data_IF_373342334147
#
_entry.id   IF_373342334147
#
_cell.length_a   1.000
_cell.length_b   1.000
_cell.length_c   1.000
_cell.angle_alpha   90.00
_cell.angle_beta   90.00
_cell.angle_gamma   90.00
#
_symmetry.space_group_name_H-M   'P 1'
#
loop_
_entity.id
_entity.type
_entity.pdbx_description
1 polymer ?
#
# COMPACT_ATOMS: atom_id res chain seq x y z
N UNK A 1 11.09 -3.66 -11.74
CA UNK A 1 11.54 -3.22 -9.76
C UNK A 1 10.58 -3.02 -9.78
N UNK A 2 9.46 -1.72 -10.26
CA UNK A 2 8.31 -1.15 -9.58
C UNK A 2 7.49 -2.40 -9.30
N UNK A 3 7.34 -3.62 -10.07
CA UNK A 3 6.68 -5.17 -9.75
C UNK A 3 7.33 -5.60 -8.46
N UNK A 4 8.67 -5.47 -8.24
CA UNK A 4 8.68 -5.87 -6.93
C UNK A 4 8.36 -4.78 -5.58
N UNK A 5 8.09 -3.92 -5.66
CA UNK A 5 7.69 -3.04 -4.81
C UNK A 5 6.28 -2.90 -4.48
N UNK A 6 5.08 -3.36 -6.01
CA UNK A 6 4.07 -4.16 -6.01
C UNK A 6 3.65 -5.38 -5.54
N UNK A 7 4.53 -6.09 -5.24
CA UNK A 7 4.59 -7.72 -4.37
C UNK A 7 4.59 -7.43 -3.02
N UNK A 8 5.29 -6.43 -2.85
CA UNK A 8 5.48 -6.22 -1.16
C UNK A 8 4.73 -5.72 -0.45
N UNK A 9 3.96 -5.06 -1.49
CA UNK A 9 2.72 -3.75 -1.16
C UNK A 9 1.11 -4.04 -1.72
N UNK A 10 0.83 -5.07 -1.32
CA UNK A 10 -0.62 -5.22 -1.43
C UNK A 10 -1.03 -4.63 -2.97
N UNK A 11 -1.28 -5.83 -3.92
CA UNK A 11 -1.96 -5.83 -4.98
C UNK A 11 -2.70 -4.31 -5.93
N UNK A 12 -2.25 -3.27 -5.59
CA UNK A 12 -2.74 -1.94 -6.02
C UNK A 12 -1.38 -1.13 -7.03
N UNK A 13 -0.20 -1.49 -7.01
CA UNK A 13 0.08 -1.17 -8.69
C UNK A 13 -0.55 -1.53 -9.50
N UNK A 14 -0.88 -0.56 -9.99
CA UNK A 14 -2.09 -0.51 -11.18
C UNK A 14 -1.11 0.58 -12.52
N UNK A 15 -0.52 -0.45 -13.46
CA UNK A 15 -0.14 0.21 -14.95
C UNK A 15 -1.07 0.74 -15.61
N UNK A 16 -1.24 2.22 -16.03
CA UNK A 16 -2.28 2.67 -16.61
C UNK A 16 -1.48 3.38 -18.01
N UNK A 17 -1.87 3.40 -19.20
CA UNK A 17 -1.30 3.38 -20.68
C UNK A 17 -2.37 4.11 -21.02
N UNK A 18 -2.44 4.86 -22.33
CA UNK A 18 -3.10 5.55 -23.30
C UNK A 18 -3.13 4.40 -24.41
N UNK A 19 -2.36 3.62 -24.84
CA UNK A 19 -2.06 2.61 -25.67
C UNK A 19 -2.52 1.37 -25.22
N UNK A 20 -2.99 0.13 -25.83
CA UNK A 20 -2.94 -1.16 -25.38
C UNK A 20 -1.02 -1.64 -24.77
N UNK A 21 -1.32 -2.16 -23.79
CA UNK A 21 0.57 -3.01 -23.66
C UNK A 21 0.73 -3.82 -24.49
N UNK A 22 -0.26 -4.80 -25.15
CA UNK A 22 0.61 -5.15 -26.48
C UNK A 22 1.29 -4.29 -27.85
N UNK A 23 0.92 -3.07 -27.81
CA UNK A 23 0.99 -2.27 -28.69
C UNK A 23 2.49 -1.31 -28.66
N UNK A 24 3.27 -1.70 -27.42
CA UNK A 24 4.26 -0.82 -27.24
C UNK A 24 5.33 -1.52 -27.59
N UNK A 25 6.32 -0.80 -28.37
CA UNK A 25 7.65 -1.00 -29.01
C UNK A 25 8.78 -0.97 -27.76
N UNK A 26 9.37 -1.73 -27.25
CA UNK A 26 10.34 -1.63 -26.37
C UNK A 26 11.78 -0.95 -26.90
N UNK A 27 11.83 -1.26 -28.18
CA UNK A 27 12.79 -0.68 -28.93
C UNK A 27 13.06 -1.26 -30.64
N UNK A 28 12.75 -0.21 -31.32
CA UNK A 28 12.68 -0.46 -32.88
C UNK A 28 12.53 -1.93 -32.98
N UNK A 29 11.99 -3.01 -33.05
CA UNK A 29 11.76 -4.52 -33.66
C UNK A 29 11.32 -5.11 -32.45
N UNK A 30 11.07 -4.85 -31.30
CA UNK A 30 10.57 -5.81 -29.93
C UNK A 30 9.66 -5.31 -29.29
N UNK A 31 8.08 -5.78 -29.82
CA UNK A 31 7.33 -5.75 -28.83
C UNK A 31 6.93 -6.00 -27.57
N UNK A 32 6.48 -5.30 -26.53
CA UNK A 32 6.51 -5.43 -25.47
C UNK A 32 5.47 -7.19 -25.19
N UNK A 33 4.57 -7.37 -26.44
CA UNK A 33 4.12 -8.61 -26.10
C UNK A 33 5.50 -9.66 -26.43
N UNK A 34 6.20 -9.84 -26.82
CA UNK A 34 7.45 -10.44 -27.51
C UNK A 34 8.32 -10.48 -26.12
N UNK A 35 8.79 -9.48 -25.57
CA UNK A 35 9.48 -9.18 -24.42
C UNK A 35 8.99 -9.95 -23.20
N UNK A 36 7.05 -9.96 -22.97
CA UNK A 36 6.96 -10.40 -22.02
C UNK A 36 6.71 -12.17 -22.16
N UNK A 37 6.96 -12.38 -23.45
CA UNK A 37 6.14 -13.83 -23.75
C UNK A 37 7.67 -14.61 -23.79
N UNK A 38 9.02 -14.01 -23.37
CA UNK A 38 10.04 -14.79 -23.37
C UNK A 38 10.45 -14.63 -21.65
N UNK A 39 9.30 -14.42 -20.70
CA UNK A 39 9.17 -14.14 -19.21
C UNK A 39 9.11 -15.52 -18.83
N UNK A 40 9.26 -15.74 -17.42
CA UNK A 40 8.61 -16.89 -16.26
C UNK A 40 7.03 -16.39 -16.65
N UNK A 41 6.64 -18.20 -16.27
CA UNK A 41 4.58 -17.66 -16.25
C UNK A 41 4.29 -16.99 -15.28
N UNK A 42 4.90 -16.54 -13.87
CA UNK A 42 4.87 -15.77 -13.01
C UNK A 42 4.57 -15.00 -13.07
N UNK A 43 5.80 -14.52 -13.73
CA UNK A 43 6.33 -12.24 -13.44
C UNK A 43 5.31 -12.24 -14.76
N UNK A 44 4.89 -13.21 -16.00
CA UNK A 44 4.17 -12.17 -16.74
C UNK A 44 2.43 -12.44 -16.30
N UNK A 45 2.04 -13.22 -15.46
CA UNK A 45 0.87 -13.35 -14.95
C UNK A 45 0.83 -11.92 -14.47
N UNK A 46 1.79 -11.82 -13.18
CA UNK A 46 1.67 -10.75 -12.52
C UNK A 46 2.05 -9.12 -13.15
N UNK A 47 2.87 -9.25 -14.38
CA UNK A 47 2.92 -7.91 -15.42
C UNK A 47 1.33 -7.81 -16.00
N UNK A 48 0.60 -9.11 -16.58
CA UNK A 48 -0.60 -8.66 -16.87
C UNK A 48 -1.93 -8.19 -15.52
N UNK A 49 -1.64 -9.05 -14.35
CA UNK A 49 -2.36 -8.51 -13.80
C UNK A 49 -2.47 -6.92 -12.88
N UNK A 50 -1.16 -6.72 -13.27
CA UNK A 50 -0.94 -4.96 -12.61
C UNK A 50 -1.12 -3.94 -13.74
N UNK A 51 -1.76 -4.40 -15.00
CA UNK A 51 -2.21 -3.71 -16.47
C UNK A 51 -3.75 -3.22 -16.17
N UNK A 52 -3.62 -1.52 -16.63
CA UNK A 52 -5.39 -1.41 -17.23
C UNK A 52 -5.58 -2.33 -18.58
N UNK A 53 -7.14 -2.69 -18.69
CA UNK A 53 -7.50 -2.90 -19.79
C UNK A 53 -8.02 -1.66 -20.12
N UNK A 54 -8.48 -0.92 -19.61
CA UNK A 54 -9.62 0.40 -20.38
C UNK A 54 -8.10 1.17 -20.41
N UNK A 55 -8.40 1.74 -21.83
CA UNK A 55 -7.16 2.84 -22.50
C UNK A 55 -7.49 4.26 -21.25
N UNK A 56 -6.50 4.56 -20.94
CA UNK A 56 -6.64 5.99 -20.66
C UNK A 56 -7.55 7.02 -21.41
N UNK A 57 -8.39 7.77 -21.17
CA UNK A 57 -9.21 8.46 -22.01
C UNK A 57 -8.72 10.54 -21.16
N UNK A 58 -8.42 11.01 -21.65
CA UNK A 58 -8.28 12.56 -21.28
C UNK A 58 -8.32 13.70 -21.92
N UNK A 59 -9.64 13.73 -22.27
CA UNK A 59 -9.59 14.74 -23.66
C UNK A 59 -9.30 16.50 -23.02
N UNK A 60 -9.78 16.62 -21.95
CA UNK A 60 -9.43 17.94 -21.62
C UNK A 60 -9.29 17.16 -19.85
N UNK A 61 -8.54 18.36 -19.23
CA UNK A 61 -7.51 18.98 -19.27
C UNK A 61 -6.35 19.08 -20.49
N UNK A 62 -5.63 19.85 -21.30
CA UNK A 62 -4.76 19.82 -22.06
C UNK A 62 -3.08 19.31 -21.30
N UNK A 63 -2.81 18.26 -21.77
CA UNK A 63 -1.09 18.19 -21.37
C UNK A 63 -0.06 17.73 -22.09
N UNK A 64 0.88 18.77 -22.16
CA UNK A 64 1.85 18.38 -23.44
C UNK A 64 3.28 18.26 -22.37
N UNK A 65 4.32 17.64 -23.00
CA UNK A 65 5.42 17.71 -22.81
C UNK A 65 6.62 17.60 -23.70
N UNK A 66 7.54 18.98 -23.84
CA UNK A 66 8.14 19.10 -25.03
C UNK A 66 7.46 19.08 -26.17
N UNK A 67 6.11 19.61 -25.99
CA UNK A 67 5.50 20.12 -27.58
C UNK A 67 4.31 18.78 -27.30
N UNK A 68 4.77 17.82 -27.00
CA UNK A 68 3.74 16.36 -27.55
C UNK A 68 3.06 16.33 -26.46
N UNK A 69 1.46 15.57 -26.95
CA UNK A 69 0.46 15.28 -26.02
C UNK A 69 1.04 14.21 -25.00
N UNK A 70 0.78 14.48 -23.74
CA UNK A 70 1.29 13.49 -23.09
C UNK A 70 0.24 13.70 -21.89
N UNK A 71 -0.90 12.49 -22.14
CA UNK A 71 -2.58 12.29 -21.35
C UNK A 71 -1.68 11.33 -19.99
N UNK A 72 -0.55 10.50 -20.56
CA UNK A 72 -0.02 9.88 -19.19
C UNK A 72 0.71 10.46 -18.18
N UNK A 73 1.18 11.61 -18.37
CA UNK A 73 1.65 12.30 -17.76
C UNK A 73 0.55 13.29 -16.83
N UNK A 74 0.06 13.87 -17.50
CA UNK A 74 -1.33 14.87 -17.04
C UNK A 74 -2.42 13.79 -15.85
N UNK A 75 -2.83 12.66 -16.53
CA UNK A 75 -3.44 11.38 -15.64
C UNK A 75 -2.76 11.46 -14.78
N UNK A 76 -0.98 11.08 -14.55
CA UNK A 76 -0.09 11.02 -13.14
C UNK A 76 -0.40 12.35 -12.43
N UNK A 77 -0.41 13.51 -12.67
CA UNK A 77 -0.85 14.61 -12.23
C UNK A 77 -1.71 14.96 -11.02
N UNK A 78 -2.67 14.69 -12.05
CA UNK A 78 -4.30 15.00 -11.25
C UNK A 78 -4.71 13.84 -10.18
N UNK A 79 -4.08 12.58 -10.46
CA UNK A 79 -4.21 11.69 -9.11
C UNK A 79 -3.39 11.51 -8.49
N UNK A 80 -1.96 12.11 -8.83
CA UNK A 80 -1.38 12.22 -7.71
C UNK A 80 -0.09 10.98 -7.88
N UNK A 81 -0.21 10.34 -9.06
CA UNK A 81 0.91 9.66 -9.48
C UNK A 81 2.10 9.12 -9.52
N UNK A 82 2.76 8.23 -9.17
CA UNK A 82 4.68 8.24 -9.92
C UNK A 82 3.96 7.84 -11.34
N UNK A 83 4.82 8.70 -12.34
CA UNK A 83 4.86 8.16 -13.59
C UNK A 83 6.08 7.15 -13.96
N UNK A 84 6.09 6.62 -14.53
CA UNK A 84 7.14 5.47 -14.83
C UNK A 84 7.64 5.66 -16.51
N UNK A 85 8.60 5.69 -16.71
CA UNK A 85 8.94 5.30 -18.31
C UNK A 85 10.29 4.25 -18.06
N UNK A 86 10.99 4.27 -19.38
CA UNK A 86 11.94 2.89 -19.90
C UNK A 86 13.08 4.43 -19.57
N UNK A 87 14.51 3.92 -19.21
CA UNK A 87 15.74 4.13 -19.97
C UNK A 87 16.30 4.42 -21.13
N UNK A 88 15.24 4.79 -21.84
CA UNK A 88 15.77 4.77 -22.95
C UNK A 88 16.54 6.05 -23.87
N UNK A 89 15.84 7.30 -23.66
CA UNK A 89 16.46 8.53 -23.92
C UNK A 89 17.19 9.44 -22.50
N UNK A 90 17.87 10.18 -22.10
CA UNK A 90 18.16 11.44 -21.52
C UNK A 90 16.97 12.37 -21.07
N UNK A 91 15.86 12.50 -22.25
CA UNK A 91 14.93 13.10 -21.76
C UNK A 91 14.13 12.46 -20.31
N UNK A 92 14.02 11.71 -20.53
CA UNK A 92 13.43 10.81 -19.33
C UNK A 92 13.91 10.29 -17.92
N UNK A 93 15.41 10.88 -17.60
CA UNK A 93 16.19 10.46 -17.12
C UNK A 93 16.29 11.78 -15.42
N UNK A 94 15.10 12.41 -15.17
CA UNK A 94 14.63 12.74 -14.07
C UNK A 94 13.92 12.37 -13.24
N UNK A 95 14.00 12.88 -11.85
CA UNK A 95 12.93 12.30 -10.91
C UNK A 95 11.63 13.08 -11.38
N UNK A 96 11.42 14.28 -11.65
CA UNK A 96 10.44 14.75 -11.68
C UNK A 96 10.51 15.38 -13.48
N UNK A 97 9.28 15.43 -13.57
CA UNK A 97 9.01 16.06 -15.35
C UNK A 97 8.13 17.04 -14.97
N UNK A 98 8.60 18.62 -15.77
CA UNK A 98 7.98 19.43 -15.67
C UNK A 98 7.15 19.08 -17.45
N UNK A 99 5.56 19.36 -16.86
CA UNK A 99 4.51 19.44 -18.26
C UNK A 99 3.81 20.29 -18.22
N UNK A 100 3.54 20.82 -19.58
CA UNK A 100 2.53 21.71 -19.55
C UNK A 100 0.77 21.61 -19.38
N UNK A 101 0.15 22.55 -18.57
CA UNK A 101 -1.22 22.12 -18.24
C UNK A 101 -1.75 23.13 -18.80
N UNK A 102 -3.17 22.84 -19.96
CA UNK A 102 -3.58 24.24 -20.52
C UNK A 102 -4.88 23.76 -20.29
N UNK A 103 -5.99 24.66 -19.88
CA UNK A 103 -7.24 24.65 -19.38
C UNK A 103 -8.16 26.15 -19.71
N UNK A 104 -9.58 26.30 -19.69
CA UNK A 104 -10.12 26.99 -19.49
C UNK A 104 -10.72 27.48 -18.53
N UNK A 105 -10.29 28.90 -17.66
CA UNK A 105 -10.34 29.58 -16.48
C UNK A 105 -11.95 29.51 -16.59
N UNK A 106 -12.65 28.85 -15.74
CA UNK A 106 -14.32 29.29 -15.19
C UNK A 106 -14.61 30.79 -14.91
N UNK A 107 -13.95 31.85 -14.64
CA UNK A 107 -14.49 33.03 -14.29
C UNK A 107 -14.11 33.45 -14.92
N UNK A 108 -12.85 33.49 -16.02
CA UNK A 108 -12.24 34.61 -16.90
C UNK A 108 -12.82 34.27 -18.36
N UNK A 109 -13.32 32.97 -18.72
CA UNK A 109 -13.34 32.28 -19.95
C UNK A 109 -12.10 32.54 -20.32
N UNK A 110 -11.37 32.15 -20.08
CA UNK A 110 -10.13 32.43 -20.76
C UNK A 110 -9.15 31.67 -20.76
N UNK A 111 -8.15 30.84 -22.04
CA UNK A 111 -7.16 30.56 -21.94
C UNK A 111 -6.24 30.53 -21.10
N UNK A 112 -5.97 29.32 -20.01
CA UNK A 112 -5.09 29.43 -18.78
C UNK A 112 -3.78 28.26 -19.12
N UNK A 113 -2.31 28.47 -19.25
CA UNK A 113 -1.08 27.48 -19.35
C UNK A 113 -0.55 27.91 -18.34
N UNK A 114 -0.19 26.50 -18.08
CA UNK A 114 0.76 26.72 -16.26
C UNK A 114 2.12 25.54 -16.82
N UNK A 115 2.43 25.73 -16.06
CA UNK A 115 4.07 24.44 -16.05
C UNK A 115 3.67 23.74 -14.41
N UNK A 116 3.48 22.09 -14.65
CA UNK A 116 3.21 21.56 -13.43
C UNK A 116 4.42 20.68 -13.21
N UNK A 117 4.55 19.71 -12.39
CA UNK A 117 5.66 18.70 -11.75
C UNK A 117 4.68 17.45 -11.60
N UNK A 118 5.54 16.81 -12.42
CA UNK A 118 4.98 15.41 -12.43
C UNK A 118 6.53 14.24 -11.67
N UNK A 119 6.02 13.65 -10.71
CA UNK A 119 6.90 12.51 -10.10
C UNK A 119 6.77 11.59 -11.26
N UNK A 120 8.33 11.16 -11.64
CA UNK A 120 8.55 10.27 -12.34
C UNK A 120 10.09 9.58 -11.86
N UNK A 121 10.11 8.07 -12.75
CA UNK A 121 10.61 7.18 -12.34
C UNK A 121 11.52 6.73 -13.72
N UNK A 122 12.33 6.10 -13.74
CA UNK A 122 13.01 5.50 -15.08
C UNK A 122 13.89 4.00 -14.70
N UNK A 123 14.23 4.09 -13.64
CA UNK A 123 14.95 3.15 -13.14
C UNK A 123 14.92 2.62 -11.61
N UNK A 124 15.87 1.75 -11.06
CA UNK A 124 15.93 1.81 -9.62
C UNK A 124 16.17 2.44 -8.58
N UNK A 125 16.58 3.46 -8.85
CA UNK A 125 17.48 4.28 -7.61
C UNK A 125 16.70 5.62 -7.70
N UNK A 126 15.99 5.92 -8.99
CA UNK A 126 14.43 6.92 -9.29
C UNK A 126 13.18 6.25 -8.65
N UNK A 127 13.36 5.26 -8.10
CA UNK A 127 11.68 4.64 -8.03
C UNK A 127 12.35 5.00 -5.81
N UNK A 128 14.26 4.33 -5.61
CA UNK A 128 14.29 4.44 -4.48
C UNK A 128 14.67 5.75 -4.09
N UNK A 129 14.76 6.73 -4.69
CA UNK A 129 14.33 8.42 -4.52
C UNK A 129 13.03 8.88 -3.97
N UNK A 130 12.04 7.80 -4.35
CA UNK A 130 10.41 8.65 -3.89
C UNK A 130 10.00 7.16 -3.25
N UNK A 131 11.11 6.54 -2.37
CA UNK A 131 10.24 5.57 -1.57
C UNK A 131 9.44 6.14 -0.49
N UNK A 132 9.36 7.27 -0.08
CA UNK A 132 8.64 8.01 1.16
C UNK A 132 7.70 8.30 0.63
N UNK A 133 7.22 8.96 -0.76
CA UNK A 133 6.29 9.42 -1.57
C UNK A 133 5.44 7.62 -1.76
N UNK A 134 5.72 6.53 -2.40
CA UNK A 134 5.07 5.32 -2.50
C UNK A 134 4.76 5.11 -1.43
N UNK A 135 5.23 4.72 0.10
CA UNK A 135 4.75 4.31 1.56
C UNK A 135 3.94 5.05 1.62
N UNK A 136 3.84 6.52 1.43
CA UNK A 136 2.44 7.26 2.15
C UNK A 136 1.57 7.38 0.81
N UNK A 137 1.27 7.05 0.11
CA UNK A 137 0.37 6.94 -1.13
C UNK A 137 -0.32 5.58 -0.87
N UNK A 138 0.33 4.27 -0.60
CA UNK A 138 0.01 3.07 -0.24
C UNK A 138 -0.35 3.10 1.44
N UNK A 139 -0.19 3.59 1.86
CA UNK A 139 -1.18 4.16 3.38
C UNK A 139 -2.36 5.17 3.08
N UNK A 140 -2.12 6.20 2.05
CA UNK A 140 -3.52 6.56 1.53
C UNK A 140 -4.54 5.97 1.08
N UNK A 141 -4.00 4.85 0.17
CA UNK A 141 -5.23 4.32 -0.13
C UNK A 141 -5.82 3.19 0.76
N UNK A 142 -4.80 2.55 1.30
CA UNK A 142 -5.62 1.77 2.21
C UNK A 142 -5.99 2.08 2.94
N UNK A 143 -5.84 3.51 3.32
CA UNK A 143 -7.18 4.25 4.81
C UNK A 143 -8.64 4.28 3.97
N UNK A 144 -8.49 5.11 2.33
CA UNK A 144 -9.17 5.01 1.63
C UNK A 144 -9.64 4.38 1.81
N UNK A 145 -9.90 2.51 1.15
CA UNK A 145 -10.29 1.63 1.19
C UNK A 145 -11.06 1.44 2.59
N UNK A 146 -10.30 1.74 3.86
CA UNK A 146 -11.12 1.03 4.63
C UNK A 146 -11.78 2.27 5.27
N UNK A 147 -12.22 3.20 4.76
CA UNK A 147 -13.46 4.35 4.70
C UNK A 147 -14.32 3.14 4.07
N UNK A 148 -14.42 2.08 3.74
CA UNK A 148 -15.47 1.20 3.07
C UNK A 148 -15.80 0.62 4.15
N UNK A 149 -15.22 0.33 5.44
CA UNK A 149 -15.61 -0.43 6.00
C UNK A 149 -16.43 -0.09 7.32
N UNK A 150 -17.57 0.06 7.12
CA UNK A 150 -18.74 0.46 8.10
C UNK A 150 -18.71 -0.30 9.54
N UNK A 151 -18.15 -1.43 9.28
CA UNK A 151 -18.38 -2.34 10.66
C UNK A 151 -17.20 -3.32 10.79
N UNK A 152 -17.27 -3.72 12.39
CA UNK A 152 -16.45 -4.79 12.67
C UNK A 152 -16.61 -6.74 11.63
N UNK A 153 -17.50 -6.95 11.46
CA UNK A 153 -18.26 -7.87 10.81
C UNK A 153 -17.09 -7.51 9.08
N UNK A 154 -17.44 -6.47 8.74
CA UNK A 154 -16.71 -6.07 7.52
C UNK A 154 -15.29 -6.25 7.21
N UNK A 155 -14.89 -5.80 8.47
CA UNK A 155 -13.42 -5.71 8.79
C UNK A 155 -12.79 -6.90 9.10
N UNK A 156 -13.61 -7.73 9.52
CA UNK A 156 -13.25 -8.93 9.65
C UNK A 156 -13.27 -10.08 8.33
N UNK A 157 -14.21 -10.14 7.68
CA UNK A 157 -14.20 -10.59 6.07
C UNK A 157 -13.19 -10.34 5.44
N UNK A 158 -12.64 -9.00 5.02
CA UNK A 158 -12.01 -8.45 4.10
C UNK A 158 -10.44 -8.47 4.71
N UNK A 159 -10.22 -8.46 5.82
CA UNK A 159 -9.11 -8.84 7.17
C UNK A 159 -7.94 -9.03 6.03
N UNK A 160 -8.02 -9.87 5.46
CA UNK A 160 -6.75 -10.90 4.85
C UNK A 160 -6.33 -9.85 3.43
N UNK A 161 -7.53 -9.83 2.75
CA UNK A 161 -6.89 -8.55 1.68
C UNK A 161 -6.37 -7.37 2.35
N UNK A 162 -7.15 -6.57 2.77
CA UNK A 162 -6.56 -5.38 3.73
C UNK A 162 -5.02 -5.50 4.54
N UNK A 163 -5.26 -6.73 5.16
CA UNK A 163 -3.35 -6.30 6.03
C UNK A 163 -3.11 -7.98 5.99
N UNK A 164 -2.19 -8.20 4.24
CA UNK A 164 -1.62 -9.78 4.04
C UNK A 164 -0.70 -9.66 5.38
N UNK A 165 -0.10 -8.33 5.84
CA UNK A 165 1.37 -8.75 6.76
C UNK A 165 0.52 -9.23 8.41
N UNK A 166 -0.67 -9.30 8.64
CA UNK A 166 -1.10 -9.18 9.82
C UNK A 166 -1.66 -10.56 9.88
N UNK A 167 -1.77 -11.98 10.41
CA UNK A 167 -2.06 -12.72 10.71
C UNK A 167 -3.05 -13.21 11.91
N UNK A 168 -4.36 -12.67 11.57
CA UNK A 168 -5.51 -12.78 12.84
C UNK A 168 -5.73 -14.36 13.70
N UNK A 169 -5.62 -14.52 14.55
CA UNK A 169 -6.44 -15.65 15.57
C UNK A 169 -7.82 -15.55 15.76
N UNK A 170 -8.07 -17.03 15.14
CA UNK A 170 -9.37 -17.04 15.21
C UNK A 170 -10.52 -16.71 16.77
N UNK A 171 -9.85 -16.54 18.05
CA UNK A 171 -10.63 -15.80 18.70
C UNK A 171 -10.80 -14.63 18.78
N UNK A 172 -10.25 -13.73 17.81
CA UNK A 172 -10.38 -12.23 17.86
C UNK A 172 -11.88 -12.10 16.85
N UNK A 173 -12.46 -12.84 16.37
CA UNK A 173 -13.44 -12.63 15.43
C UNK A 173 -14.76 -11.75 15.99
N UNK A 174 -15.20 -12.27 17.09
CA UNK A 174 -15.95 -11.97 17.63
C UNK A 174 -14.98 -10.23 18.37
N UNK A 175 -14.36 -10.41 19.09
CA UNK A 175 -13.74 -9.03 19.12
C UNK A 175 -13.78 -7.73 17.74
N UNK A 176 -13.35 -8.12 16.91
CA UNK A 176 -13.43 -7.26 16.02
C UNK A 176 -14.74 -6.92 15.97
N UNK A 177 -15.90 -7.88 15.77
CA UNK A 177 -17.09 -7.53 15.47
C UNK A 177 -18.16 -6.67 15.89
N UNK A 178 -17.41 -6.91 17.19
CA UNK A 178 -18.03 -5.58 18.23
C UNK A 178 -17.81 -4.27 18.40
N UNK A 179 -16.32 -3.33 17.06
CA UNK A 179 -15.89 -2.32 17.37
C UNK A 179 -16.89 -1.45 16.19
N UNK A 180 -17.29 -0.23 16.46
CA UNK A 180 -18.05 0.45 15.47
C UNK A 180 -17.62 1.78 15.31
N UNK A 181 -18.27 2.69 14.64
CA UNK A 181 -17.99 4.32 14.85
C UNK A 181 -15.92 4.99 14.89
N UNK A 182 -15.79 5.10 15.67
CA UNK A 182 -14.71 5.84 15.98
C UNK A 182 -13.31 4.82 16.52
N UNK A 183 -14.36 3.88 17.26
CA UNK A 183 -13.44 2.69 17.96
C UNK A 183 -12.72 1.63 16.42
N UNK A 184 -13.63 1.76 15.85
CA UNK A 184 -13.43 0.93 14.62
C UNK A 184 -12.63 1.88 13.79
N UNK A 185 -12.55 3.32 13.36
CA UNK A 185 -11.67 3.83 12.79
C UNK A 185 -9.98 3.98 13.38
N UNK A 186 -10.43 3.55 14.56
CA UNK A 186 -9.15 4.08 15.62
C UNK A 186 -8.17 2.67 15.51
N UNK A 187 -8.99 1.52 15.71
CA UNK A 187 -8.66 -0.06 15.11
C UNK A 187 -7.93 0.41 13.84
N UNK A 188 -8.53 0.18 12.64
CA UNK A 188 -8.18 0.15 11.45
C UNK A 188 -6.95 0.78 11.12
N UNK A 189 -6.43 2.51 11.31
CA UNK A 189 -5.47 3.07 11.82
C UNK A 189 -4.43 2.45 12.52
N UNK A 190 -4.57 1.45 13.92
CA UNK A 190 -3.76 1.07 13.86
C UNK A 190 -3.05 -0.63 12.79
N UNK A 191 -4.18 -1.37 12.68
CA UNK A 191 -3.85 -2.30 11.79
C UNK A 191 -3.07 -1.74 10.05
N UNK A 192 -3.44 -0.41 9.74
CA UNK A 192 -2.89 0.41 8.37
C UNK A 192 -1.25 0.18 8.99
N UNK A 193 -0.85 0.96 10.21
CA UNK A 193 0.51 1.32 10.14
C UNK A 193 1.03 0.18 10.74
N UNK A 194 0.17 -0.77 11.56
CA UNK A 194 1.27 -2.20 11.73
C UNK A 194 1.29 -3.07 10.15
N UNK A 195 0.41 -2.85 9.43
CA UNK A 195 0.75 -3.58 8.17
C UNK A 195 2.03 -3.00 7.63
N UNK A 196 1.80 -2.11 7.63
CA UNK A 196 2.79 -1.60 6.65
C UNK A 196 4.31 -1.31 6.81
N UNK A 197 4.44 -1.70 8.35
CA UNK A 197 6.20 -1.30 8.84
C UNK A 197 6.02 -3.35 8.77
N UNK A 198 5.37 -4.40 9.20
CA UNK A 198 5.45 -5.76 8.31
C UNK A 198 5.67 -6.64 7.49
N UNK A 199 4.95 -5.32 6.27
CA UNK A 199 4.77 -5.01 5.38
C UNK A 199 6.30 -5.12 4.47
N UNK A 200 7.34 -4.02 4.96
CA UNK A 200 8.30 -3.43 4.94
C UNK A 200 9.60 -4.38 5.86
N UNK A 201 9.58 -5.30 7.05
CA UNK A 201 10.34 -5.41 7.30
C UNK A 201 11.08 -6.83 7.01
N UNK A 202 12.55 -6.17 5.99
CA UNK A 202 12.95 -7.32 5.31
C UNK A 202 14.10 -8.09 6.75
N UNK A 203 14.76 -7.43 7.24
CA UNK A 203 16.31 -7.52 8.00
C UNK A 203 16.15 -6.72 9.13
N UNK A 204 16.51 -7.18 10.38
CA UNK A 204 17.18 -6.65 11.68
C UNK A 204 16.44 -7.69 12.74
N UNK A 205 16.27 -7.52 13.62
CA UNK A 205 15.02 -7.78 14.64
C UNK A 205 14.03 -6.84 14.61
N UNK A 206 13.05 -6.82 15.25
CA UNK A 206 11.47 -6.43 15.61
C UNK A 206 11.64 -4.58 16.32
N UNK A 207 11.39 -3.99 15.76
CA UNK A 207 11.50 -2.63 16.65
C UNK A 207 9.81 -1.74 16.95
N UNK A 208 9.92 -2.25 17.97
CA UNK A 208 8.69 -1.99 18.74
C UNK A 208 8.04 -0.41 18.55
N UNK A 209 8.70 0.51 18.11
CA UNK A 209 8.77 1.87 18.36
C UNK A 209 8.46 2.61 16.66
N UNK A 210 8.13 0.96 15.85
CA UNK A 210 8.08 1.69 14.45
C UNK A 210 6.70 1.62 13.93
N UNK A 211 5.74 1.82 14.83
CA UNK A 211 4.39 2.17 14.75
C UNK A 211 4.06 2.75 16.17
N UNK A 212 2.81 4.00 15.96
CA UNK A 212 2.12 4.31 17.41
C UNK A 212 1.65 3.47 18.20
N UNK A 213 0.70 3.87 18.92
CA UNK A 213 0.34 2.83 20.20
C UNK A 213 0.50 2.78 21.27
N UNK A 214 2.64 3.12 21.29
CA UNK A 214 3.57 2.91 22.44
C UNK A 214 3.30 1.29 23.00
N UNK A 215 3.83 0.34 22.09
CA UNK A 215 3.72 -0.85 21.77
C UNK A 215 4.92 -1.24 23.76
N UNK A 216 4.57 -2.41 24.41
CA UNK A 216 5.12 -2.81 25.37
C UNK A 216 5.37 -4.11 25.66
N UNK A 217 5.92 -4.85 26.70
CA UNK A 217 5.22 -5.83 27.13
C UNK A 217 4.50 -6.06 28.12
N UNK A 218 3.63 -7.06 28.41
CA UNK A 218 3.13 -7.20 29.66
C UNK A 218 4.04 -7.69 30.98
N UNK A 219 3.76 -6.99 32.00
CA UNK A 219 4.81 -7.57 33.25
C UNK A 219 5.02 -9.11 33.33
N UNK A 220 6.00 -9.64 34.40
CA UNK A 220 5.41 -10.99 34.23
C UNK A 220 4.63 -11.31 35.28
N UNK A 221 4.16 -10.72 36.18
CA UNK A 221 3.28 -10.88 37.32
C UNK A 221 1.96 -11.04 36.44
N UNK A 222 2.06 -10.19 35.45
CA UNK A 222 0.49 -10.15 34.24
C UNK A 222 0.52 -11.84 33.49
N UNK A 223 1.66 -11.56 33.17
CA UNK A 223 1.66 -12.93 32.51
C UNK A 223 1.11 -14.07 33.18
N UNK A 224 2.21 -14.30 34.41
CA UNK A 224 1.80 -15.46 35.11
C UNK A 224 0.08 -15.61 35.81
N UNK A 225 -0.42 -14.02 36.33
CA UNK A 225 -1.72 -14.20 36.26
C UNK A 225 -3.06 -14.50 35.18
N UNK A 226 -2.35 -13.89 34.09
CA UNK A 226 -3.34 -14.04 32.69
C UNK A 226 -2.64 -14.77 31.24
N UNK A 227 -2.23 -15.74 32.05
CA UNK A 227 -1.14 -16.93 31.40
C UNK A 227 -2.38 -17.97 30.40
N UNK A 228 -3.60 -17.77 30.89
CA UNK A 228 -4.80 -18.81 29.73
C UNK A 228 -5.46 -17.67 28.63
N UNK A 229 -5.26 -16.50 29.26
CA UNK A 229 -5.86 -15.36 27.68
C UNK A 229 -4.84 -15.08 27.17
N UNK A 230 -3.56 -14.94 27.75
CA UNK A 230 -2.23 -14.27 26.76
C UNK A 230 -1.42 -15.66 25.76
N UNK A 231 -1.75 -16.80 26.48
CA UNK A 231 -1.46 -17.84 25.41
C UNK A 231 -2.16 -18.37 24.58
N UNK A 232 -2.42 -18.21 23.12
CA UNK A 232 -3.56 -18.21 22.68
C UNK A 232 -3.03 -19.19 21.11
N UNK A 233 -3.69 -19.61 20.57
CA UNK A 233 -3.36 -21.15 19.44
C UNK A 233 -3.64 -19.84 17.98
N UNK A 234 -2.78 -19.96 17.16
CA UNK A 234 -2.48 -19.25 16.07
C UNK A 234 -2.98 -20.18 15.22
N UNK A 235 -3.13 -19.86 13.79
CA UNK A 235 -3.76 -20.74 12.62
C UNK A 235 -2.70 -21.58 12.33
N UNK A 236 -1.81 -21.22 12.36
CA UNK A 236 -0.61 -22.30 12.34
C UNK A 236 -0.66 -23.95 13.37
N UNK A 237 -1.32 -23.52 14.07
CA UNK A 237 -1.60 -24.49 15.18
C UNK A 237 -0.88 -24.50 16.77
N UNK A 238 0.20 -23.26 16.44
CA UNK A 238 1.22 -23.13 17.50
C UNK A 238 0.77 -22.69 18.52
N UNK A 239 0.80 -22.69 19.92
CA UNK A 239 0.58 -21.70 21.26
C UNK A 239 1.44 -20.76 21.33
N UNK A 240 1.53 -19.63 21.27
CA UNK A 240 2.39 -18.05 21.36
C UNK A 240 1.70 -17.49 22.66
N UNK A 241 2.70 -16.49 23.17
CA UNK A 241 2.70 -16.01 23.77
C UNK A 241 2.17 -14.71 23.96
N UNK A 242 1.55 -13.64 23.73
CA UNK A 242 0.80 -12.41 23.40
C UNK A 242 1.20 -11.70 24.41
N UNK A 243 2.40 -11.16 24.75
CA UNK A 243 2.93 -10.62 25.71
C UNK A 243 3.22 -9.02 25.26
N UNK A 244 3.37 -8.81 24.06
CA UNK A 244 3.51 -7.31 23.47
C UNK A 244 2.23 -7.19 23.26
N UNK A 245 2.03 -5.81 23.33
CA UNK A 245 0.69 -5.35 23.29
C UNK A 245 0.93 -3.57 23.15
N UNK A 246 -0.16 -3.17 22.02
CA UNK A 246 -0.05 -1.62 22.11
C UNK A 246 -1.50 -1.02 22.16
N UNK A 247 -1.69 0.30 22.00
CA UNK A 247 -3.14 0.94 22.06
C UNK A 247 -3.16 1.20 20.49
N UNK A 248 -4.69 0.71 20.22
CA UNK A 248 -4.82 1.50 19.45
C UNK A 248 -5.93 2.53 19.41
N UNK A 249 -6.62 3.19 20.97
CA UNK A 249 -7.56 4.04 21.39
C UNK A 249 -7.08 4.87 22.36
N UNK A 250 -7.56 5.94 22.75
CA UNK A 250 -7.69 6.52 24.32
C UNK A 250 -8.50 6.11 25.21
N UNK A 251 -9.23 4.91 24.85
CA UNK A 251 -9.92 4.59 25.87
C UNK A 251 -9.26 3.36 26.63
N UNK A 252 -8.13 3.58 26.75
CA UNK A 252 -7.40 1.73 27.13
C UNK A 252 -7.55 0.48 26.40
N UNK A 253 -8.65 0.50 25.14
CA UNK A 253 -8.29 -0.47 24.08
C UNK A 253 -7.05 -0.92 23.80
N UNK A 254 -6.81 -2.08 23.70
CA UNK A 254 -5.50 -2.94 23.29
C UNK A 254 -5.61 -3.83 22.15
N UNK A 255 -4.38 -4.06 21.62
CA UNK A 255 -3.70 -4.96 20.64
C UNK A 255 -2.63 -5.97 21.16
N UNK A 256 -3.31 -7.25 21.43
CA UNK A 256 -1.95 -7.96 21.63
C UNK A 256 -1.62 -8.52 21.00
N UNK A 257 0.06 -8.43 20.63
CA UNK A 257 0.38 -9.25 19.26
C UNK A 257 1.52 -10.09 19.31
N UNK A 258 2.45 -10.35 18.03
CA UNK A 258 3.52 -11.39 18.31
C UNK A 258 4.44 -11.34 16.92
N UNK A 259 5.03 -10.19 16.99
CA UNK A 259 6.02 -10.53 15.62
C UNK A 259 6.64 -11.58 15.51
N UNK A 260 6.42 -12.31 14.51
CA UNK A 260 7.41 -13.48 13.74
C UNK A 260 8.42 -13.52 12.67
N UNK A 261 9.41 -13.11 13.51
CA UNK A 261 10.74 -13.23 12.86
C UNK A 261 11.41 -13.82 11.40
N UNK A 262 10.87 -15.52 12.00
CA UNK A 262 10.79 -16.27 10.45
C UNK A 262 10.30 -15.78 9.07
N UNK A 263 8.65 -15.88 9.23
CA UNK A 263 7.60 -15.69 8.12
C UNK A 263 7.77 -14.27 8.03
N UNK A 264 8.45 -13.29 8.85
CA UNK A 264 8.21 -11.39 8.57
C UNK A 264 6.56 -11.03 8.44
N UNK A 265 5.91 -11.73 9.31
CA UNK A 265 4.66 -11.02 9.18
C UNK A 265 4.22 -11.11 11.37
N UNK A 266 3.15 -10.33 11.38
CA UNK A 266 2.49 -10.71 12.73
C UNK A 266 1.49 -10.97 13.22
N UNK A 267 1.30 -11.76 13.93
CA UNK A 267 -0.20 -12.65 14.72
C UNK A 267 -0.64 -11.35 15.53
N UNK A 268 -1.98 -11.52 15.54
CA UNK A 268 -2.57 -10.35 16.00
C UNK A 268 -3.55 -11.74 17.23
N UNK A 269 -3.62 -11.36 18.39
CA UNK A 269 -4.13 -12.44 19.09
C UNK A 269 -5.35 -11.97 20.07
N UNK A 270 -5.31 -10.78 20.51
CA UNK A 270 -6.68 -10.06 21.25
C UNK A 270 -6.79 -9.16 20.38
N UNK A 271 -7.96 -7.77 20.82
CA UNK A 271 -8.03 -6.71 20.59
C UNK A 271 -9.29 -6.46 21.67
N UNK A 272 -8.82 -5.60 22.24
CA UNK A 272 -10.53 -5.12 23.16
C UNK A 272 -9.51 -4.06 24.55
N UNK A 273 -10.30 -4.22 25.23
CA UNK A 273 -10.17 -3.44 26.58
C UNK A 273 -8.72 -4.46 27.52
N UNK A 274 -8.21 -3.80 28.40
CA UNK A 274 -7.35 -3.94 29.10
C UNK A 274 -7.88 -5.80 29.67
N UNK A 275 -6.86 -6.71 29.40
CA UNK A 275 -7.18 -7.78 30.15
C UNK A 275 -7.07 -8.12 31.34
N UNK A 276 -8.25 -8.02 32.10
CA UNK A 276 -8.66 -7.87 33.45
C UNK A 276 -8.77 -9.63 33.70
#
# INVERSE_FOLDING_TARGET
MCINAGKSHNRKASIISVNRFSEFNFHKDLLFQQWVSGQTKDLKNLIISMVSKSPLILDYPYYSFNGENSKGLGYAFENDLLAISFDMDQLWQHTTLPIKLEYIDEDSNSLVEENVEVRHAYDGDSVQYHESYIDQSILRDNKLEALEIDSGAMLWIQRQELFPSLSFCSQIEQQIASFSGDLLVNLINRLIEMNHYFSNWRTGNFDRNAFGGNSRLESQTRINQFNNRLNIVCPDSEIRLFSLHCNFSLHGQRMHFVPDQTKRICWIGYIGKKIV
#
